data_IF_839900705775
#
_entry.id   IF_839900705775
#
_cell.length_a   1.000
_cell.length_b   1.000
_cell.length_c   1.000
_cell.angle_alpha   90.00
_cell.angle_beta   90.00
_cell.angle_gamma   90.00
#
_symmetry.space_group_name_H-M   'P 1'
#
loop_
_entity.id
_entity.type
_entity.pdbx_description
1 polymer ?
#
# COMPACT_ATOMS: atom_id res chain seq x y z
N UNK A 1 17.21 -24.70 -13.01
CA UNK A 1 15.56 -24.58 -12.66
C UNK A 1 15.52 -25.36 -11.99
N UNK A 2 14.49 -24.56 -10.82
CA UNK A 2 14.85 -24.68 -9.22
C UNK A 2 12.61 -25.60 -9.59
N UNK A 3 12.73 -26.34 -9.30
CA UNK A 3 11.00 -26.91 -9.24
C UNK A 3 10.22 -26.71 -8.17
N UNK A 4 9.51 -24.98 -8.69
CA UNK A 4 8.47 -24.43 -7.50
C UNK A 4 7.34 -25.70 -7.37
N UNK A 5 7.89 -26.24 -5.70
CA UNK A 5 6.50 -26.61 -5.39
C UNK A 5 5.05 -26.68 -5.49
N UNK A 6 4.43 -27.34 -5.47
CA UNK A 6 2.73 -26.97 -5.11
C UNK A 6 2.55 -26.63 -4.23
N UNK A 7 3.12 -27.01 -2.97
CA UNK A 7 3.18 -26.51 -1.66
C UNK A 7 3.82 -24.72 -1.53
N UNK A 8 4.88 -24.28 -1.92
CA UNK A 8 5.43 -22.94 -2.39
C UNK A 8 4.22 -22.22 -2.26
N UNK A 9 3.84 -22.82 -3.89
CA UNK A 9 2.52 -21.84 -4.78
C UNK A 9 1.41 -21.59 -3.79
N UNK A 10 1.17 -22.48 -3.20
CA UNK A 10 -0.12 -22.55 -2.24
C UNK A 10 0.16 -21.40 -0.89
N UNK A 11 1.12 -21.22 -0.63
CA UNK A 11 1.75 -20.53 0.61
C UNK A 11 1.83 -18.97 -0.04
N UNK A 12 2.35 -19.04 -1.03
CA UNK A 12 2.19 -17.62 -1.73
C UNK A 12 1.09 -16.71 -1.99
N UNK A 13 0.16 -18.02 -2.45
CA UNK A 13 -0.95 -17.49 -3.00
C UNK A 13 -2.24 -17.27 -1.90
N UNK A 14 -2.05 -17.60 -0.71
CA UNK A 14 -2.20 -17.67 1.10
C UNK A 14 -1.57 -16.09 1.49
N UNK A 15 -0.41 -15.80 1.12
CA UNK A 15 0.21 -14.76 1.47
C UNK A 15 -0.53 -13.33 0.95
N UNK A 16 -0.79 -13.98 -0.46
CA UNK A 16 -1.39 -12.44 -1.30
C UNK A 16 -2.78 -12.15 -0.78
N UNK A 17 -3.03 -13.38 -0.35
CA UNK A 17 -4.97 -13.13 -0.24
C UNK A 17 -5.35 -12.57 0.56
N UNK A 18 -4.17 -12.65 2.11
CA UNK A 18 -3.48 -12.06 2.83
C UNK A 18 -3.62 -10.57 3.12
N UNK A 19 -2.64 -10.15 2.17
CA UNK A 19 -2.48 -8.84 1.57
C UNK A 19 -3.49 -8.62 0.90
N UNK A 20 -4.71 -9.04 0.29
CA UNK A 20 -5.95 -8.11 -0.36
C UNK A 20 -6.81 -7.95 0.64
N UNK A 21 -7.18 -8.83 1.30
CA UNK A 21 -8.38 -8.24 2.49
C UNK A 21 -7.59 -7.96 3.16
N UNK A 22 -6.38 -7.48 4.15
CA UNK A 22 -5.74 -6.57 4.78
C UNK A 22 -5.72 -4.90 3.97
N UNK A 23 -5.22 -5.05 3.03
CA UNK A 23 -5.00 -3.06 2.40
C UNK A 23 -6.77 -3.15 2.21
N UNK A 24 -7.89 -4.32 1.55
CA UNK A 24 -8.99 -3.65 1.55
C UNK A 24 -9.89 -3.20 2.41
N UNK A 25 -9.58 -3.82 3.78
CA UNK A 25 -10.20 -3.35 5.28
C UNK A 25 -9.17 -2.07 5.66
N UNK A 26 -8.14 -2.06 5.78
CA UNK A 26 -7.45 -0.91 5.47
C UNK A 26 -7.81 0.41 4.75
N UNK A 27 -7.80 0.22 4.12
CA UNK A 27 -8.00 1.26 2.87
C UNK A 27 -9.99 1.89 3.06
N UNK A 28 -10.63 0.85 3.42
CA UNK A 28 -12.01 1.37 4.00
C UNK A 28 -12.06 2.18 5.11
N UNK A 29 -11.09 1.74 5.86
CA UNK A 29 -11.09 1.90 7.15
C UNK A 29 -10.77 3.80 7.58
N UNK A 30 -9.49 3.48 6.76
CA UNK A 30 -8.55 4.69 6.37
C UNK A 30 -9.72 6.14 5.67
N UNK A 31 -10.31 5.85 4.30
CA UNK A 31 -11.19 6.64 3.69
C UNK A 31 -12.33 7.60 4.71
N UNK A 32 -13.05 6.50 5.30
CA UNK A 32 -14.23 7.16 5.91
C UNK A 32 -14.07 7.04 7.35
N UNK A 33 -13.17 6.77 8.42
CA UNK A 33 -12.78 7.00 9.44
C UNK A 33 -11.53 7.73 9.65
N UNK A 34 -10.13 7.18 9.48
CA UNK A 34 -9.05 7.92 9.50
C UNK A 34 -8.75 8.91 9.13
N UNK A 35 -8.94 9.26 8.01
CA UNK A 35 -8.63 11.12 7.36
C UNK A 35 -9.77 11.78 7.19
N UNK A 36 -11.17 11.28 7.36
CA UNK A 36 -11.67 12.37 7.76
C UNK A 36 -11.75 13.02 9.67
N UNK A 37 -11.70 12.11 10.50
CA UNK A 37 -10.91 12.43 11.95
C UNK A 37 -9.37 12.67 11.88
N UNK A 38 -8.82 12.67 10.82
CA UNK A 38 -7.20 13.14 11.41
C UNK A 38 -6.44 12.09 11.91
N UNK A 39 -7.15 11.34 11.88
CA UNK A 39 -5.88 10.16 13.09
C UNK A 39 -5.33 9.38 12.08
N UNK A 40 -3.95 9.72 12.85
CA UNK A 40 -3.00 9.08 12.01
C UNK A 40 -2.33 7.76 12.70
N UNK A 41 -1.89 7.02 11.74
CA UNK A 41 -1.68 5.48 11.73
C UNK A 41 -0.49 5.01 11.66
N UNK A 42 0.57 5.45 11.30
CA UNK A 42 1.91 5.26 11.13
C UNK A 42 2.16 4.89 9.44
N UNK A 43 2.83 4.61 8.94
CA UNK A 43 3.49 4.50 7.24
C UNK A 43 3.60 5.60 6.54
N UNK A 44 3.34 5.25 4.91
CA UNK A 44 3.34 6.07 4.33
C UNK A 44 2.20 6.80 3.83
N UNK A 45 0.92 6.43 4.37
CA UNK A 45 -0.37 7.32 3.89
C UNK A 45 -0.42 7.81 5.18
N UNK A 46 0.04 8.16 6.33
CA UNK A 46 -0.02 8.95 7.22
C UNK A 46 1.22 10.14 7.46
N UNK A 47 2.23 9.54 6.86
CA UNK A 47 3.18 10.71 6.64
C UNK A 47 2.76 12.13 5.13
N UNK A 48 2.27 10.78 4.31
CA UNK A 48 1.29 11.95 3.56
C UNK A 48 0.62 13.05 4.04
N UNK A 49 -0.99 12.38 5.21
CA UNK A 49 -1.49 13.28 5.97
C UNK A 49 -0.80 14.53 6.37
N UNK A 50 0.24 13.90 7.10
CA UNK A 50 1.28 15.30 7.73
C UNK A 50 1.57 16.09 6.67
N UNK A 51 2.17 16.11 5.77
CA UNK A 51 2.85 16.57 4.85
C UNK A 51 1.76 17.63 4.13
N UNK A 52 0.25 16.75 3.47
CA UNK A 52 -0.88 17.76 3.29
C UNK A 52 -1.16 18.56 4.21
N UNK A 53 -1.16 18.15 5.01
CA UNK A 53 -1.27 19.98 5.95
C UNK A 53 -0.57 20.84 6.26
N UNK A 54 1.16 20.52 6.01
CA UNK A 54 2.22 21.56 5.24
C UNK A 54 2.10 22.08 4.47
N UNK A 55 1.90 21.57 3.21
CA UNK A 55 1.98 21.55 1.70
C UNK A 55 0.70 21.90 1.38
N UNK A 56 -0.57 21.55 1.89
CA UNK A 56 -1.64 21.65 0.76
C UNK A 56 -2.16 21.04 -0.31
N UNK A 57 -0.92 20.41 -0.43
CA UNK A 57 -0.50 19.68 -1.61
C UNK A 57 -1.87 18.13 -1.20
N UNK A 58 -2.32 17.83 -2.41
CA UNK A 58 -3.43 16.47 -1.84
C UNK A 58 -3.11 15.36 -1.75
N UNK A 59 -3.54 14.47 -0.69
CA UNK A 59 -3.07 13.11 -0.23
C UNK A 59 -2.53 12.51 -0.80
N UNK A 60 -3.27 12.30 -2.18
CA UNK A 60 -3.34 11.22 -3.14
C UNK A 60 -2.09 10.98 -4.34
N UNK A 61 -1.61 12.48 -4.39
CA UNK A 61 0.25 12.78 -4.67
C UNK A 61 0.68 12.39 -3.92
N UNK A 62 1.22 13.04 -3.21
CA UNK A 62 1.55 12.63 -1.65
C UNK A 62 2.12 10.85 -1.31
N UNK A 63 1.06 10.23 -0.92
CA UNK A 63 1.05 9.15 -1.02
C UNK A 63 1.31 8.51 -1.87
N UNK A 64 1.34 8.39 -3.73
CA UNK A 64 1.96 7.96 -4.69
C UNK A 64 2.89 8.01 -4.90
N UNK A 65 3.46 9.35 -4.59
CA UNK A 65 5.05 9.61 -4.63
C UNK A 65 5.98 9.30 -3.88
N UNK A 66 5.70 9.19 -2.43
CA UNK A 66 6.12 8.37 -1.45
C UNK A 66 6.38 6.54 -1.64
N UNK A 67 5.21 6.68 -2.27
CA UNK A 67 5.13 4.86 -2.37
C UNK A 67 5.55 4.23 -3.30
N UNK A 68 5.94 4.86 -4.33
CA UNK A 68 6.68 5.15 -5.71
C UNK A 68 7.86 5.29 -5.40
N UNK A 69 8.62 6.25 -4.86
CA UNK A 69 10.04 5.91 -4.28
C UNK A 69 10.17 4.94 -3.35
N UNK A 70 9.16 4.44 -2.63
CA UNK A 70 9.48 3.37 -1.99
C UNK A 70 9.98 2.01 -2.76
N UNK A 71 8.72 1.73 -3.99
CA UNK A 71 8.83 0.91 -4.74
C UNK A 71 10.25 0.47 -5.77
N UNK A 72 10.93 1.76 -5.83
CA UNK A 72 12.21 1.81 -6.24
C UNK A 72 12.94 1.26 -5.44
N UNK A 73 13.33 1.68 -3.91
CA UNK A 73 13.82 0.99 -3.04
C UNK A 73 13.79 -0.39 -2.92
N UNK A 74 12.62 -0.80 -3.08
CA UNK A 74 12.14 -2.50 -2.53
C UNK A 74 12.63 -2.88 -3.55
N UNK A 75 12.69 -2.75 -5.37
CA UNK A 75 13.28 -3.24 -5.84
C UNK A 75 14.65 -3.59 -6.69
N UNK A 76 15.47 -2.14 -5.85
CA UNK A 76 16.96 -2.04 -5.80
C UNK A 76 17.32 -3.38 -4.34
N UNK A 77 16.35 -3.68 -3.65
CA UNK A 77 17.30 -4.01 -2.04
C UNK A 77 16.62 -5.11 -1.69
N UNK A 78 14.99 -5.38 -2.02
CA UNK A 78 13.92 -6.71 -1.67
C UNK A 78 14.10 -7.99 -1.93
N UNK A 79 14.50 -7.72 -3.53
CA UNK A 79 14.23 -8.74 -4.26
C UNK A 79 13.02 -8.93 -5.39
N UNK A 80 12.83 -9.97 -6.74
CA UNK A 80 11.33 -9.46 -6.55
C UNK A 80 10.92 -10.24 -6.02
N UNK A 81 10.31 -11.21 -5.31
CA UNK A 81 9.19 -11.80 -5.10
C UNK A 81 8.52 -10.28 -3.51
N UNK A 82 9.31 -9.53 -3.24
CA UNK A 82 8.68 -8.46 -2.19
C UNK A 82 8.42 -7.33 -3.28
N UNK A 83 9.27 -7.30 -4.01
CA UNK A 83 8.58 -6.09 -5.23
C UNK A 83 7.00 -6.84 -5.61
N UNK A 84 6.87 -7.61 -6.17
CA UNK A 84 5.50 -8.37 -6.60
C UNK A 84 4.35 -7.66 -5.79
N UNK A 85 4.78 -8.39 -4.14
CA UNK A 85 3.62 -8.47 -3.48
C UNK A 85 3.62 -6.55 -2.85
N UNK A 86 4.62 -6.17 -2.97
CA UNK A 86 4.64 -4.36 -2.71
C UNK A 86 3.48 -3.74 -3.86
N UNK A 87 3.97 -4.21 -4.84
CA UNK A 87 2.69 -3.34 -6.12
C UNK A 87 1.42 -4.05 -5.76
N UNK A 88 1.21 -5.03 -5.41
CA UNK A 88 -0.05 -5.50 -5.36
C UNK A 88 -0.43 -4.71 -4.30
N UNK A 89 0.09 -4.93 -3.11
CA UNK A 89 -0.27 -3.98 -2.25
C UNK A 89 -0.25 -2.41 -2.12
N UNK A 90 -0.08 -2.04 -3.35
CA UNK A 90 0.25 -0.26 -3.43
C UNK A 90 -1.01 -0.10 -4.21
N UNK A 91 -1.56 -0.96 -5.25
CA UNK A 91 -2.11 -0.90 -6.51
C UNK A 91 -3.76 -0.59 -5.25
N UNK A 92 -3.75 -1.89 -4.59
CA UNK A 92 -5.04 -1.50 -3.22
C UNK A 92 -5.38 -0.03 -2.80
N UNK A 93 -4.13 0.46 -2.42
CA UNK A 93 -4.39 1.69 -1.51
C UNK A 93 -4.48 2.67 -1.85
N UNK A 94 -3.97 2.61 -3.41
CA UNK A 94 -4.30 4.01 -4.49
C UNK A 94 -5.72 3.48 -4.94
N UNK A 95 -6.05 2.77 -5.26
CA UNK A 95 -7.49 2.19 -5.46
C UNK A 95 -8.77 2.94 -4.25
N UNK A 96 -8.34 2.41 -3.15
CA UNK A 96 -9.48 2.99 -2.25
C UNK A 96 -9.22 4.51 -1.74
N UNK A 97 -7.66 4.92 -2.41
CA UNK A 97 -7.58 6.62 -1.74
C UNK A 97 -8.26 7.54 -3.01
N UNK A 98 -8.38 6.69 -4.32
CA UNK A 98 -9.03 7.75 -5.51
C UNK A 98 -10.26 7.69 -5.40
N UNK A 99 -11.11 6.14 -5.62
CA UNK A 99 -12.40 5.79 -4.96
C UNK A 99 -13.51 6.37 -3.78
N UNK A 100 -12.57 6.51 -3.01
CA UNK A 100 -13.31 6.92 -1.68
C UNK A 100 -12.99 7.99 -1.20
N UNK A 101 -12.28 9.18 -1.41
CA UNK A 101 -11.44 10.17 -1.03
C UNK A 101 -11.91 11.20 -1.72
N UNK A 102 -11.88 11.10 -3.25
CA UNK A 102 -12.18 11.97 -4.36
C UNK A 102 -13.93 11.89 -4.89
#
# INVERSE_FOLDING_TARGET
MKLVTRNEVLEESKAVLKIIAGNSLLGFAYAKWMKPNGIINGGVTSMAMILEKVTNVSIVYLTSGITTLLLVFCWLFLGKANFFKSIISSVFIIYFLLFFII
#
